data_IF_411162092928
#
_entry.id   IF_411162092928
#
_cell.length_a   1.000
_cell.length_b   1.000
_cell.length_c   1.000
_cell.angle_alpha   90.00
_cell.angle_beta   90.00
_cell.angle_gamma   90.00
#
_symmetry.space_group_name_H-M   'P 1'
#
loop_
_entity.id
_entity.type
_entity.pdbx_description
1 polymer ?
#
# COMPACT_ATOMS: atom_id res chain seq x y z
N UNK A 1 3.56 -2.85 9.40
CA UNK A 1 3.41 -1.71 7.81
C UNK A 1 3.01 -0.38 8.94
N UNK A 2 1.38 -0.79 9.54
CA UNK A 2 1.20 0.77 9.89
C UNK A 2 1.54 1.20 11.21
N UNK A 3 2.10 0.21 11.83
CA UNK A 3 2.92 0.98 13.07
C UNK A 3 4.04 1.82 12.58
N UNK A 4 5.06 1.52 11.39
CA UNK A 4 6.11 2.18 11.14
C UNK A 4 5.54 3.43 10.45
N UNK A 5 4.19 3.28 9.59
CA UNK A 5 3.79 4.95 9.42
C UNK A 5 3.39 5.63 9.91
N UNK A 6 2.47 5.59 11.06
CA UNK A 6 2.20 6.26 12.71
C UNK A 6 3.62 6.48 13.30
N UNK A 7 4.90 5.85 13.43
CA UNK A 7 6.18 6.51 13.92
C UNK A 7 6.88 7.30 12.90
N UNK A 8 6.83 7.38 11.66
CA UNK A 8 7.38 8.76 11.30
C UNK A 8 5.98 9.41 11.10
N UNK A 9 4.99 9.51 11.04
CA UNK A 9 3.95 10.95 11.57
C UNK A 9 4.66 11.47 12.66
N UNK A 10 5.06 10.92 13.88
CA UNK A 10 5.87 11.18 15.28
C UNK A 10 7.15 11.72 14.51
N UNK A 11 7.62 11.98 13.42
CA UNK A 11 9.03 12.39 13.02
C UNK A 11 9.90 11.53 13.67
N UNK A 12 10.15 10.19 13.86
CA UNK A 12 10.41 9.36 13.70
C UNK A 12 10.89 8.22 13.07
N UNK A 13 11.90 8.06 13.31
CA UNK A 13 12.72 7.12 12.21
C UNK A 13 12.82 5.84 12.77
N UNK A 14 13.04 4.64 11.89
CA UNK A 14 13.27 2.77 12.22
C UNK A 14 14.31 2.96 12.94
N UNK A 15 15.43 3.88 12.33
CA UNK A 15 16.37 3.79 12.76
C UNK A 15 17.34 4.58 12.37
N UNK A 16 18.43 4.65 13.61
CA UNK A 16 18.98 6.41 14.20
C UNK A 16 19.83 6.85 12.99
N UNK A 17 20.58 7.60 12.74
CA UNK A 17 21.47 8.85 12.16
C UNK A 17 21.98 7.73 11.41
N UNK A 18 22.51 6.38 12.06
CA UNK A 18 23.82 5.62 11.88
C UNK A 18 23.18 4.60 10.32
N UNK A 19 22.07 4.55 10.33
CA UNK A 19 21.48 3.93 9.12
C UNK A 19 21.39 2.37 9.60
N UNK A 20 21.82 1.74 10.96
CA UNK A 20 21.79 0.22 11.55
C UNK A 20 21.35 0.42 12.87
N UNK A 21 21.36 1.17 14.14
CA UNK A 21 20.89 0.84 15.26
C UNK A 21 19.35 1.47 14.96
N UNK A 22 18.37 0.45 15.06
CA UNK A 22 17.42 0.12 15.61
C UNK A 22 16.95 1.25 16.54
N UNK A 23 15.47 2.15 16.01
CA UNK A 23 15.48 2.87 17.12
C UNK A 23 14.12 2.64 17.41
N UNK A 24 13.86 1.36 17.95
CA UNK A 24 12.32 1.12 18.70
C UNK A 24 11.94 1.42 20.18
N UNK A 25 12.90 2.21 20.58
CA UNK A 25 12.58 2.18 22.13
C UNK A 25 12.25 3.73 22.02
N UNK A 26 12.16 4.61 21.15
CA UNK A 26 12.17 6.21 21.38
C UNK A 26 10.30 6.51 21.82
N UNK A 27 10.06 7.75 22.40
CA UNK A 27 8.98 7.57 23.10
C UNK A 27 7.59 7.66 21.94
N UNK A 28 7.84 8.30 21.04
CA UNK A 28 6.75 8.02 19.62
C UNK A 28 6.60 7.02 19.19
N UNK A 29 7.54 5.80 19.07
CA UNK A 29 7.37 3.96 19.10
C UNK A 29 6.43 3.74 20.17
N UNK A 30 6.68 3.99 21.73
CA UNK A 30 6.09 3.75 22.93
C UNK A 30 4.75 4.70 22.40
N UNK A 31 4.49 5.61 22.62
CA UNK A 31 2.93 6.12 22.01
C UNK A 31 2.37 5.28 20.91
N UNK A 32 2.93 4.77 19.47
CA UNK A 32 2.33 4.40 18.75
C UNK A 32 2.08 2.66 19.32
N UNK A 33 2.64 2.31 20.08
CA UNK A 33 2.49 0.91 20.83
C UNK A 33 1.50 0.57 22.09
N UNK A 34 1.55 2.01 22.33
CA UNK A 34 0.39 2.24 23.58
C UNK A 34 -1.11 2.43 22.73
N UNK A 35 -1.09 2.95 21.69
CA UNK A 35 -2.35 3.25 20.79
C UNK A 35 -2.95 2.04 20.92
N UNK A 36 -1.75 1.36 19.90
CA UNK A 36 -2.84 -0.05 19.68
C UNK A 36 -2.97 -1.23 20.77
N UNK A 37 -2.38 -0.92 21.91
CA UNK A 37 -3.08 -1.87 23.23
C UNK A 37 -4.05 -1.19 23.33
N UNK A 38 -4.23 0.27 23.75
CA UNK A 38 -5.66 0.77 24.13
C UNK A 38 -7.11 0.48 22.78
N UNK A 39 -6.75 0.33 21.58
CA UNK A 39 -7.83 -0.10 20.73
C UNK A 39 -8.20 -1.40 20.80
N UNK A 40 -7.27 -2.34 21.23
CA UNK A 40 -7.33 -3.71 21.52
C UNK A 40 -8.26 -4.01 23.24
N UNK A 41 -7.62 -3.47 24.18
CA UNK A 41 -7.89 -3.78 25.56
C UNK A 41 -8.82 -2.56 26.07
N UNK A 42 -8.86 -1.42 25.78
CA UNK A 42 -9.39 -0.39 26.21
C UNK A 42 -10.44 -0.23 25.78
N UNK A 43 -10.63 0.67 24.30
CA UNK A 43 -11.52 1.29 22.99
C UNK A 43 -11.84 -0.50 23.01
N UNK A 44 -11.48 -1.54 22.74
CA UNK A 44 -12.45 -2.65 22.21
C UNK A 44 -12.70 -2.23 20.75
N UNK A 45 -11.98 -1.68 19.78
CA UNK A 45 -11.82 -1.80 18.60
C UNK A 45 -11.18 -2.48 17.57
N UNK A 46 -10.50 -3.61 18.18
CA UNK A 46 -10.49 -4.52 17.20
C UNK A 46 -10.34 -5.75 18.14
N UNK A 47 -10.32 -7.07 17.86
CA UNK A 47 -9.90 -8.52 18.20
C UNK A 47 -9.15 -9.41 17.99
N UNK A 48 -8.73 -10.21 18.38
CA UNK A 48 -7.31 -11.27 17.85
C UNK A 48 -8.05 -12.35 17.65
N UNK A 49 -9.55 -12.37 17.64
CA UNK A 49 -10.17 -13.66 17.51
C UNK A 49 -10.10 -13.72 15.72
N UNK A 50 -10.27 -11.95 15.19
CA UNK A 50 -10.22 -12.30 13.86
C UNK A 50 -9.05 -12.79 12.98
N UNK A 51 -7.90 -13.29 13.76
CA UNK A 51 -6.78 -14.36 12.95
C UNK A 51 -6.26 -13.46 12.12
N UNK A 52 -5.11 -14.85 11.44
CA UNK A 52 -4.61 -13.80 10.33
C UNK A 52 -4.84 -13.46 8.98
N UNK A 53 -6.35 -13.42 9.00
CA UNK A 53 -6.87 -12.98 7.82
C UNK A 53 -7.81 -11.53 7.77
N UNK A 54 -7.35 -10.27 8.94
CA UNK A 54 -8.09 -9.66 8.82
C UNK A 54 -8.73 -8.75 7.54
N UNK A 55 -7.88 -9.01 6.41
CA UNK A 55 -8.61 -8.45 4.99
C UNK A 55 -9.79 -8.82 4.96
N UNK A 56 -9.99 -10.30 4.96
CA UNK A 56 -11.04 -11.07 5.07
C UNK A 56 -12.53 -10.83 5.77
N UNK A 57 -11.84 -11.01 7.05
CA UNK A 57 -13.06 -9.78 8.13
C UNK A 57 -13.61 -8.90 7.64
N UNK A 58 -13.31 -7.88 6.62
CA UNK A 58 -13.55 -6.73 6.02
C UNK A 58 -14.94 -7.48 4.83
N UNK A 59 -13.74 -7.87 3.97
CA UNK A 59 -14.62 -8.41 2.86
C UNK A 59 -16.00 -9.68 3.70
N UNK A 60 -16.29 -9.94 4.95
CA UNK A 60 -17.33 -10.54 5.09
C UNK A 60 -18.16 -9.53 5.96
N UNK A 61 -17.97 -8.40 5.82
CA UNK A 61 -18.73 -8.06 6.59
C UNK A 61 -18.75 -7.49 8.72
N UNK A 62 -17.58 -8.55 9.18
CA UNK A 62 -16.77 -8.84 10.14
C UNK A 62 -16.38 -7.57 10.78
N UNK A 63 -15.72 -6.65 10.40
CA UNK A 63 -15.51 -5.56 11.04
C UNK A 63 -15.27 -4.08 10.06
N UNK A 64 -16.01 -2.86 10.49
CA UNK A 64 -16.41 -1.90 9.82
C UNK A 64 -14.96 -0.86 9.13
N UNK A 65 -13.59 -1.20 9.06
CA UNK A 65 -12.36 -0.48 8.49
C UNK A 65 -11.85 -1.75 8.43
N UNK A 66 -10.80 -1.42 7.78
CA UNK A 66 -9.43 -2.55 7.25
C UNK A 66 -8.25 -1.24 6.99
N UNK A 67 -6.79 -1.30 7.11
CA UNK A 67 -5.93 -0.70 6.51
C UNK A 67 -5.12 -1.97 6.20
N UNK A 68 -5.30 -1.47 4.16
CA UNK A 68 -5.00 -2.48 3.23
C UNK A 68 -3.96 -1.76 2.27
N UNK A 69 -3.06 -2.90 1.50
CA UNK A 69 -2.81 -2.08 0.02
C UNK A 69 -3.77 -1.64 -1.11
N UNK A 70 -3.18 -1.05 -2.43
CA UNK A 70 -4.00 0.03 -2.78
C UNK A 70 -5.36 -1.64 -3.66
N UNK A 71 -4.37 -2.84 -3.82
CA UNK A 71 -4.50 -4.12 -4.73
C UNK A 71 -5.39 -4.90 -4.13
N UNK A 72 -5.87 -4.24 -2.91
CA UNK A 72 -7.16 -4.85 -1.71
C UNK A 72 -8.42 -4.47 -2.72
N UNK A 73 -8.39 -3.04 -2.99
CA UNK A 73 -9.68 -2.81 -4.03
C UNK A 73 -10.62 -3.64 -4.75
N UNK A 74 -9.30 -4.59 -5.89
CA UNK A 74 -9.69 -5.51 -6.76
C UNK A 74 -10.09 -6.38 -6.14
N UNK A 75 -9.76 -7.11 -5.18
CA UNK A 75 -10.10 -8.38 -4.18
C UNK A 75 -11.62 -7.74 -3.85
N UNK A 76 -11.87 -7.30 -3.12
CA UNK A 76 -13.15 -6.67 -3.01
C UNK A 76 -14.62 -6.98 -3.67
N UNK A 77 -13.90 -5.93 -5.16
CA UNK A 77 -14.77 -6.18 -6.27
C UNK A 77 -15.03 -7.37 -6.51
N UNK A 78 -13.87 -8.08 -6.75
CA UNK A 78 -14.05 -9.54 -7.24
C UNK A 78 -14.46 -10.42 -6.55
N UNK A 79 -14.38 -10.85 -5.35
CA UNK A 79 -14.09 -11.67 -3.92
C UNK A 79 -15.59 -11.26 -3.46
N UNK A 80 -15.60 -10.03 -3.24
CA UNK A 80 -16.52 -9.37 -1.84
C UNK A 80 -17.78 -8.65 -2.48
N UNK A 81 -18.30 -9.15 -4.05
CA UNK A 81 -18.94 -8.04 -4.60
C UNK A 81 -20.49 -7.30 -3.61
N UNK A 82 -20.51 -7.95 -3.12
CA UNK A 82 -21.75 -7.62 -2.27
C UNK A 82 -21.51 -6.13 -1.06
N UNK A 83 -20.49 -5.99 -0.91
CA UNK A 83 -19.63 -4.94 0.59
C UNK A 83 -20.15 -3.64 -0.58
N UNK A 84 -20.77 -2.77 0.04
CA UNK A 84 -20.42 -1.13 0.01
C UNK A 84 -19.76 -1.08 0.61
N UNK A 85 -18.55 -0.17 0.14
CA UNK A 85 -17.29 0.33 0.75
C UNK A 85 -16.50 1.67 -0.11
N UNK A 86 -16.14 2.38 0.74
CA UNK A 86 -15.28 3.69 0.24
C UNK A 86 -13.71 3.52 0.88
N UNK A 87 -12.94 4.33 0.29
CA UNK A 87 -11.57 4.39 0.17
C UNK A 87 -11.23 5.96 0.97
N UNK A 88 -10.57 6.06 1.85
CA UNK A 88 -9.92 7.05 2.20
C UNK A 88 -8.35 7.09 2.76
N UNK A 89 -7.82 8.29 3.00
CA UNK A 89 -6.89 8.27 3.51
C UNK A 89 -6.42 7.59 4.57
N UNK A 90 -5.13 7.41 5.34
CA UNK A 90 -4.81 6.99 6.02
C UNK A 90 -4.88 7.95 7.11
N UNK A 91 -5.34 7.98 8.57
CA UNK A 91 -5.58 9.14 9.39
C UNK A 91 -4.39 9.73 10.10
N UNK A 92 -4.11 10.96 10.43
CA UNK A 92 -3.27 11.23 10.69
C UNK A 92 -3.23 11.72 12.17
N UNK A 93 -2.34 11.70 12.76
CA UNK A 93 -1.82 13.10 14.46
C UNK A 93 -2.24 14.24 13.59
N UNK A 94 -2.93 14.97 15.18
CA UNK A 94 -3.62 16.11 15.07
C UNK A 94 -2.35 16.84 14.99
N UNK A 95 -0.82 16.61 14.85
CA UNK A 95 0.20 17.74 15.58
C UNK A 95 0.80 17.65 14.82
N UNK A 96 0.66 16.43 13.17
CA UNK A 96 1.51 16.32 11.68
C UNK A 96 0.40 16.22 10.70
N UNK A 97 0.07 17.28 10.06
CA UNK A 97 -0.45 17.08 8.97
C UNK A 97 0.31 16.45 7.66
N UNK A 98 0.89 15.92 7.76
CA UNK A 98 1.42 14.69 6.87
C UNK A 98 0.86 13.36 6.63
N UNK A 99 0.35 12.84 6.21
CA UNK A 99 -0.36 11.61 5.79
C UNK A 99 0.95 10.62 5.45
N UNK A 100 1.61 9.76 5.88
CA UNK A 100 3.03 9.27 5.33
C UNK A 100 1.97 7.72 4.74
N UNK A 101 1.49 7.80 3.63
CA UNK A 101 1.02 6.80 2.92
C UNK A 101 2.39 6.14 2.71
N UNK A 102 2.59 4.72 2.55
CA UNK A 102 3.62 4.18 2.19
C UNK A 102 3.48 3.81 0.79
N UNK A 103 4.36 4.37 0.30
CA UNK A 103 4.58 3.99 -1.39
C UNK A 103 5.46 2.67 -1.31
N UNK A 104 5.06 1.63 -1.98
CA UNK A 104 5.89 0.43 -2.16
C UNK A 104 6.34 0.79 -3.57
N UNK A 105 8.27 1.16 -3.94
CA UNK A 105 7.71 1.26 -5.38
C UNK A 105 9.12 -0.24 -5.84
N UNK A 106 8.43 -1.39 -4.97
CA UNK A 106 9.48 -2.94 -5.27
C UNK A 106 8.71 -3.72 -6.65
N UNK A 107 7.74 -3.21 -7.29
CA UNK A 107 7.57 -4.04 -8.30
C UNK A 107 8.56 -4.02 -9.07
N UNK A 108 9.19 -4.52 -9.59
CA UNK A 108 10.38 -4.80 -10.71
C UNK A 108 9.83 -5.84 -11.68
N UNK A 109 10.45 -5.94 -13.21
CA UNK A 109 10.69 -6.63 -13.82
C UNK A 109 12.04 -7.58 -13.66
N UNK A 110 12.17 -8.56 -13.46
CA UNK A 110 13.53 -9.27 -12.74
C UNK A 110 13.47 -10.62 -14.01
N UNK A 111 15.00 -10.29 -15.46
CA UNK A 111 14.96 -11.30 -15.91
C UNK A 111 16.05 -12.16 -15.51
N UNK A 112 15.67 -13.88 -15.79
CA UNK A 112 16.55 -14.53 -14.92
C UNK A 112 18.27 -14.76 -15.81
N UNK A 113 18.95 -14.21 -14.98
CA UNK A 113 20.38 -14.65 -15.71
C UNK A 113 20.65 -15.70 -16.37
N UNK A 114 20.22 -17.15 -15.84
CA UNK A 114 20.56 -18.48 -15.91
C UNK A 114 19.66 -18.98 -17.16
N UNK A 115 18.77 -18.29 -17.74
CA UNK A 115 17.39 -18.50 -18.71
C UNK A 115 18.69 -18.99 -19.74
N UNK A 116 18.46 -19.35 -20.98
CA UNK A 116 18.51 -19.54 -22.17
C UNK A 116 19.16 -17.91 -23.09
N UNK A 117 20.14 -17.73 -23.68
CA UNK A 117 20.39 -16.35 -24.09
C UNK A 117 19.00 -15.84 -24.86
N UNK A 118 18.60 -16.92 -25.80
CA UNK A 118 17.07 -16.62 -26.73
C UNK A 118 16.10 -15.96 -25.63
N UNK A 119 16.05 -17.16 -24.90
CA UNK A 119 14.44 -16.51 -23.78
C UNK A 119 14.74 -15.19 -22.97
N UNK A 120 16.73 -14.91 -22.75
CA UNK A 120 16.53 -13.27 -22.33
C UNK A 120 16.06 -12.69 -23.09
N UNK A 121 16.67 -12.58 -24.48
CA UNK A 121 16.42 -11.75 -25.47
C UNK A 121 15.28 -11.51 -25.85
N UNK A 122 13.77 -12.42 -25.29
CA UNK A 122 12.73 -12.43 -26.20
C UNK A 122 11.93 -11.75 -24.89
N UNK A 123 12.37 -11.87 -23.45
CA UNK A 123 12.08 -11.14 -22.38
C UNK A 123 12.78 -10.07 -22.24
N UNK A 124 13.71 -9.33 -22.72
CA UNK A 124 14.25 -7.88 -22.87
C UNK A 124 13.14 -7.28 -23.83
N UNK A 125 12.85 -8.23 -25.03
CA UNK A 125 11.87 -7.41 -25.96
C UNK A 125 10.76 -7.09 -25.49
N UNK A 126 10.21 -8.33 -24.43
CA UNK A 126 8.64 -8.18 -23.85
C UNK A 126 8.48 -6.54 -22.47
N UNK A 127 9.82 -6.57 -21.81
CA UNK A 127 9.93 -5.18 -20.75
C UNK A 127 10.05 -4.39 -21.57
N UNK A 128 10.53 -4.33 -22.70
CA UNK A 128 10.40 -3.28 -23.84
C UNK A 128 9.39 -2.46 -24.12
N UNK A 129 8.48 -3.60 -24.61
CA UNK A 129 7.22 -3.67 -25.34
C UNK A 129 6.23 -3.38 -24.22
N UNK A 130 6.53 -3.70 -23.15
CA UNK A 130 5.84 -3.02 -22.05
C UNK A 130 5.96 -1.89 -21.64
N UNK A 131 6.84 -1.75 -21.39
CA UNK A 131 7.60 0.30 -21.13
C UNK A 131 7.78 1.44 -22.01
N UNK A 132 7.01 0.71 -23.56
CA UNK A 132 6.82 1.54 -24.28
C UNK A 132 4.81 1.93 -24.98
N UNK A 133 4.67 0.74 -24.19
CA UNK A 133 3.33 1.12 -24.15
C UNK A 133 1.98 1.08 -23.53
N UNK A 134 1.69 2.59 -23.62
CA UNK A 134 0.68 3.19 -22.31
C UNK A 134 -0.49 2.27 -22.19
N UNK A 135 -1.25 1.40 -23.45
CA UNK A 135 -2.35 1.21 -23.29
C UNK A 135 -2.19 -0.68 -22.30
N UNK A 136 -1.08 -1.10 -22.39
CA UNK A 136 -0.41 -1.71 -21.63
C UNK A 136 0.35 -1.86 -20.18
N UNK A 137 0.39 -0.72 -19.89
CA UNK A 137 0.79 -0.24 -19.05
C UNK A 137 -0.47 0.22 -17.85
N UNK A 138 -1.45 0.93 -18.20
CA UNK A 138 -2.96 1.31 -17.73
C UNK A 138 -3.63 0.03 -17.68
N UNK A 139 -3.65 -0.70 -18.72
CA UNK A 139 -4.60 -1.99 -18.03
C UNK A 139 -3.69 -2.47 -16.94
N UNK A 140 -2.34 -2.79 -16.75
CA UNK A 140 -2.16 -3.71 -15.68
C UNK A 140 -1.91 -3.23 -14.81
N UNK A 141 -1.81 -1.55 -14.17
CA UNK A 141 -1.71 -0.80 -13.15
C UNK A 141 -3.37 -0.87 -13.06
N UNK A 142 -4.20 -0.68 -13.74
CA UNK A 142 -5.84 -0.34 -13.32
C UNK A 142 -5.79 -2.50 -12.70
N UNK A 143 -5.77 -3.43 -13.12
CA UNK A 143 -5.85 -4.64 -13.01
C UNK A 143 -4.66 -4.64 -11.77
N UNK A 144 -3.72 -4.21 -11.17
CA UNK A 144 -3.08 -4.29 -10.16
C UNK A 144 -3.18 -3.38 -8.52
N UNK A 145 -4.05 -2.09 -9.11
CA UNK A 145 -4.08 -0.99 -8.03
C UNK A 145 -3.05 -0.37 -7.56
N UNK A 146 -2.40 -0.27 -9.10
CA UNK A 146 -0.69 0.36 -9.04
C UNK A 146 -0.78 1.53 -9.82
N UNK A 147 0.28 2.15 -9.28
CA UNK A 147 0.46 3.51 -9.64
C UNK A 147 1.31 3.27 -10.90
N UNK A 148 1.49 3.93 -12.36
CA UNK A 148 2.93 3.64 -13.39
C UNK A 148 3.73 4.15 -13.20
N UNK A 149 4.68 3.39 -13.35
CA UNK A 149 6.06 4.07 -13.14
C UNK A 149 6.39 5.43 -13.91
N UNK A 150 5.46 5.25 -15.23
CA UNK A 150 5.49 6.02 -16.27
C UNK A 150 4.93 7.47 -15.37
N UNK A 151 5.60 8.96 -15.45
CA UNK A 151 4.91 10.06 -14.96
C UNK A 151 4.13 10.67 -16.16
N UNK A 152 4.22 10.22 -17.45
CA UNK A 152 2.65 10.59 -18.50
C UNK A 152 1.79 10.00 -18.58
N UNK A 153 1.55 9.38 -17.27
CA UNK A 153 0.14 8.38 -16.76
C UNK A 153 -0.43 8.86 -15.48
N UNK A 154 0.57 9.53 -14.72
CA UNK A 154 0.02 9.94 -13.74
C UNK A 154 -1.22 10.36 -13.03
N UNK A 155 -1.42 11.29 -14.07
CA UNK A 155 -2.94 11.67 -14.18
C UNK A 155 -3.64 11.06 -15.21
N UNK A 156 -3.57 9.80 -15.53
CA UNK A 156 -4.72 9.13 -16.49
C UNK A 156 -5.84 8.96 -16.42
N UNK A 157 -6.99 9.59 -16.82
CA UNK A 157 -8.14 9.48 -16.46
C UNK A 157 -8.94 8.17 -16.10
N UNK A 158 -8.31 6.82 -16.62
CA UNK A 158 -9.04 5.58 -16.16
C UNK A 158 -8.00 5.07 -15.05
N UNK A 159 -7.08 5.97 -15.23
CA UNK A 159 -6.10 5.28 -13.58
C UNK A 159 -7.25 5.89 -12.71
N UNK A 160 -6.85 7.39 -12.91
CA UNK A 160 -8.00 8.12 -11.59
C UNK A 160 -9.24 7.36 -11.31
N UNK A 161 -9.51 6.95 -12.60
CA UNK A 161 -11.28 6.44 -12.23
C UNK A 161 -11.58 5.45 -11.10
N UNK A 162 -10.39 4.26 -10.24
CA UNK A 162 -9.89 3.64 -9.27
C UNK A 162 -9.87 4.49 -8.12
N UNK A 163 -10.56 4.52 -7.29
CA UNK A 163 -10.91 5.00 -6.19
C UNK A 163 -9.77 5.40 -5.05
N UNK A 164 -9.21 3.71 -4.94
CA UNK A 164 -7.71 3.45 -4.16
C UNK A 164 -6.81 4.13 -4.74
N UNK A 165 -6.60 4.63 -6.59
CA UNK A 165 -5.48 4.90 -6.92
C UNK A 165 -5.89 6.77 -6.85
N UNK A 166 -7.28 7.52 -6.91
CA UNK A 166 -7.06 8.43 -7.01
C UNK A 166 -7.17 9.16 -5.34
N UNK A 167 -7.14 8.51 -3.89
CA UNK A 167 -6.99 8.79 -3.00
C UNK A 167 -5.53 9.23 -2.73
N UNK A 168 -4.72 7.18 -3.25
CA UNK A 168 -3.19 7.79 -3.13
C UNK A 168 -2.01 9.04 -4.33
N UNK A 169 -2.93 9.37 -5.19
CA UNK A 169 -3.03 10.38 -5.81
C UNK A 169 -2.40 11.54 -5.13
N UNK A 170 -3.20 12.19 -4.33
CA UNK A 170 -2.74 13.07 -3.71
C UNK A 170 -1.73 13.43 -3.11
N UNK A 171 -1.11 12.32 -2.67
CA UNK A 171 0.12 12.68 -1.80
C UNK A 171 1.50 12.25 -2.78
N UNK A 172 1.39 11.63 -4.45
CA UNK A 172 2.35 11.13 -4.56
C UNK A 172 2.70 12.56 -5.58
N UNK A 173 4.23 13.38 -5.08
CA UNK A 173 4.87 14.61 -5.75
C UNK A 173 5.86 13.88 -6.90
#
# INVERSE_FOLDING_TARGET
NYLLGLNYQLGENLFLEDGRTPNVTSDEMKQVMQMLVDMYQVDGIGSADFGEKAPDSFGQGQSAMVIQWGHYYNTLNTTWTDINFGVFEIPTFDENPYAYNRYNGESTFGINKNAPADQQAVAQDFVKYFLANDDAQIAFNLAMSTFPAKKSLADNEEIMSNPSLSVLAEHID
#
